data_IF_052686465477
#
_entry.id   IF_052686465477
#
_cell.length_a   1.000
_cell.length_b   1.000
_cell.length_c   1.000
_cell.angle_alpha   90.00
_cell.angle_beta   90.00
_cell.angle_gamma   90.00
#
_symmetry.space_group_name_H-M   'P 1'
#
loop_
_entity.id
_entity.type
_entity.pdbx_description
1 polymer ?
#
# COMPACT_ATOMS: atom_id res chain seq x y z
N UNK A 1 81.91 -33.92 -10.89
CA UNK A 1 81.21 -32.48 -11.03
C UNK A 1 79.96 -32.96 -9.84
N UNK A 2 80.17 -31.86 -8.53
CA UNK A 2 79.05 -32.72 -7.24
C UNK A 2 78.32 -31.48 -7.72
N UNK A 3 76.79 -32.00 -7.55
CA UNK A 3 75.52 -31.30 -7.98
C UNK A 3 75.11 -29.98 -6.59
N UNK A 4 75.87 -28.86 -6.21
CA UNK A 4 75.43 -28.52 -4.67
C UNK A 4 74.17 -28.05 -5.87
N UNK A 5 72.79 -28.58 -4.84
CA UNK A 5 71.63 -28.23 -4.61
C UNK A 5 72.11 -27.28 -3.74
N UNK A 6 71.58 -25.87 -3.69
CA UNK A 6 71.64 -25.00 -3.18
C UNK A 6 70.25 -24.83 -2.54
N UNK A 7 70.15 -25.41 -1.27
CA UNK A 7 68.78 -25.37 -0.62
C UNK A 7 68.67 -23.57 0.11
N UNK A 8 68.00 -22.90 0.11
CA UNK A 8 67.79 -21.43 0.53
C UNK A 8 67.26 -21.72 1.64
N UNK A 9 67.70 -21.79 2.83
CA UNK A 9 67.11 -22.06 4.35
C UNK A 9 65.66 -21.41 4.81
N UNK A 10 64.78 -21.79 5.32
CA UNK A 10 63.49 -21.33 6.19
C UNK A 10 64.08 -19.89 6.19
N UNK A 11 63.23 -18.90 5.99
CA UNK A 11 63.92 -17.65 6.35
C UNK A 11 62.13 -16.68 7.24
N UNK A 12 62.49 -15.91 7.73
CA UNK A 12 61.46 -15.19 8.42
C UNK A 12 61.57 -13.79 8.05
N UNK A 13 60.85 -12.92 7.48
CA UNK A 13 60.78 -11.47 7.26
C UNK A 13 59.92 -10.49 8.47
N UNK A 14 60.69 -9.43 8.58
CA UNK A 14 59.91 -9.02 9.93
C UNK A 14 59.73 -7.49 9.00
N UNK A 15 59.15 -6.36 9.94
CA UNK A 15 58.73 -5.13 9.85
C UNK A 15 58.22 -4.75 10.81
N UNK A 16 58.79 -3.00 11.37
CA UNK A 16 57.96 -2.45 12.47
C UNK A 16 57.85 -1.15 11.96
N UNK A 17 57.07 -0.42 12.02
CA UNK A 17 56.60 1.13 11.72
C UNK A 17 55.94 1.80 12.71
N UNK A 18 56.89 2.82 13.08
CA UNK A 18 56.18 4.04 13.81
C UNK A 18 55.52 5.54 13.39
N UNK A 19 54.49 5.51 12.92
CA UNK A 19 54.03 6.88 12.37
C UNK A 19 53.30 8.19 13.50
N UNK A 20 53.73 9.03 13.24
CA UNK A 20 53.42 10.25 14.18
C UNK A 20 52.85 11.68 13.09
N UNK A 21 51.78 12.03 13.60
CA UNK A 21 51.06 13.14 12.54
C UNK A 21 51.22 14.30 14.08
N UNK A 22 52.33 15.22 13.40
CA UNK A 22 52.30 16.43 14.09
C UNK A 22 51.08 17.70 13.69
N UNK A 23 50.40 17.71 12.51
CA UNK A 23 49.63 18.17 12.08
C UNK A 23 48.86 17.52 11.38
N UNK A 24 47.81 17.83 10.84
CA UNK A 24 46.78 17.13 10.16
C UNK A 24 46.82 16.86 8.91
N UNK A 25 48.34 17.37 8.02
CA UNK A 25 48.41 17.25 6.91
C UNK A 25 49.69 16.27 6.84
N UNK A 26 50.19 16.25 8.09
CA UNK A 26 52.03 16.24 7.31
C UNK A 26 51.70 14.96 8.53
N UNK A 27 52.25 13.73 8.07
CA UNK A 27 52.92 12.55 9.32
C UNK A 27 54.01 12.03 8.91
N UNK A 28 54.53 12.05 9.76
CA UNK A 28 56.16 11.37 9.93
C UNK A 28 56.50 10.44 9.92
N UNK A 29 56.58 8.92 8.88
CA UNK A 29 56.75 7.72 8.89
C UNK A 29 57.88 6.97 9.25
N UNK A 30 58.36 6.28 10.25
CA UNK A 30 59.94 5.56 9.72
C UNK A 30 59.44 3.90 10.85
N UNK A 31 60.01 3.08 9.29
CA UNK A 31 59.60 1.80 9.04
C UNK A 31 61.32 1.25 8.99
N UNK A 32 61.48 -0.26 9.84
CA UNK A 32 62.09 -0.63 9.94
C UNK A 32 61.83 -2.35 9.12
N UNK A 33 62.61 -2.80 8.30
CA UNK A 33 61.74 -3.99 7.65
C UNK A 33 63.22 -4.90 7.44
N UNK A 34 63.02 -6.21 7.52
CA UNK A 34 64.56 -7.16 7.70
C UNK A 34 63.88 -8.98 7.52
N UNK A 35 64.93 -9.25 7.30
CA UNK A 35 64.72 -11.26 7.30
C UNK A 35 65.54 -11.78 8.33
N UNK A 36 65.65 -13.06 9.06
CA UNK A 36 66.39 -13.47 9.14
C UNK A 36 66.32 -14.97 8.93
N UNK A 37 67.32 -15.58 8.74
CA UNK A 37 67.41 -16.81 8.18
C UNK A 37 67.63 -18.13 9.20
N UNK A 38 67.09 -19.40 9.21
CA UNK A 38 66.80 -20.65 9.85
C UNK A 38 67.48 -22.00 9.12
N UNK A 39 68.66 -22.34 9.29
CA UNK A 39 69.32 -23.02 8.85
C UNK A 39 70.70 -23.11 8.29
N UNK A 40 71.73 -23.85 8.68
CA UNK A 40 73.44 -23.78 8.27
C UNK A 40 74.02 -22.87 6.87
N UNK A 41 74.90 -21.96 7.55
CA UNK A 41 76.31 -21.84 6.64
C UNK A 41 76.22 -20.55 5.86
N UNK A 42 75.39 -19.32 6.17
CA UNK A 42 75.16 -17.85 6.17
C UNK A 42 75.61 -17.55 7.33
N UNK A 43 76.42 -16.52 7.58
CA UNK A 43 76.35 -15.94 9.03
C UNK A 43 74.95 -15.27 9.23
N UNK A 44 74.83 -15.37 11.24
CA UNK A 44 73.67 -15.15 11.66
C UNK A 44 73.52 -13.22 11.82
N UNK A 45 74.06 -12.48 10.12
CA UNK A 45 73.30 -11.12 10.09
C UNK A 45 71.76 -11.27 9.74
N UNK A 46 70.78 -10.75 10.13
CA UNK A 46 69.74 -10.14 10.37
C UNK A 46 69.85 -8.86 9.71
N UNK A 47 69.82 -9.02 8.09
CA UNK A 47 69.51 -7.64 6.92
C UNK A 47 68.42 -6.81 7.50
N UNK A 48 68.95 -5.81 7.80
CA UNK A 48 67.69 -4.63 8.58
C UNK A 48 67.86 -3.69 7.44
N UNK A 49 66.97 -2.69 6.90
CA UNK A 49 66.91 -1.53 6.29
C UNK A 49 66.32 -0.65 6.98
N UNK A 50 66.16 0.69 7.33
CA UNK A 50 65.85 1.73 7.94
C UNK A 50 64.91 3.09 6.73
N UNK A 51 63.62 2.96 6.85
CA UNK A 51 63.24 4.37 5.98
C UNK A 51 62.58 5.04 7.11
N UNK A 52 62.58 6.36 6.20
CA UNK A 52 61.98 7.79 6.82
C UNK A 52 61.18 8.33 5.54
N UNK A 53 59.88 8.86 5.97
CA UNK A 53 59.28 9.21 5.37
C UNK A 53 58.50 10.48 5.82
N UNK A 54 58.01 11.62 4.59
CA UNK A 54 56.72 12.41 5.15
C UNK A 54 55.93 11.86 4.46
N UNK A 55 54.36 12.22 5.03
CA UNK A 55 53.49 11.96 4.04
C UNK A 55 52.84 13.38 4.06
N UNK A 56 52.11 14.07 2.92
CA UNK A 56 51.37 15.06 3.00
C UNK A 56 50.47 14.88 2.12
N UNK A 57 49.23 15.50 3.44
CA UNK A 57 47.85 15.12 3.04
C UNK A 57 47.30 15.90 2.27
N UNK A 58 47.06 16.06 1.08
CA UNK A 58 46.14 17.06 0.59
C UNK A 58 44.77 16.52 -0.23
N UNK A 59 43.90 16.73 0.48
CA UNK A 59 42.30 16.46 0.04
C UNK A 59 42.08 14.49 0.12
N UNK A 60 41.69 14.09 -0.79
CA UNK A 60 41.78 12.56 -0.84
C UNK A 60 43.13 12.20 -1.68
N UNK A 61 44.38 13.51 -1.35
CA UNK A 61 45.70 12.44 -2.05
C UNK A 61 47.16 12.32 -0.88
N UNK A 62 47.54 11.51 -1.04
CA UNK A 62 48.54 11.12 -0.20
C UNK A 62 49.99 11.37 -0.98
N UNK A 63 50.78 12.23 -1.09
CA UNK A 63 51.98 12.15 -1.54
C UNK A 63 53.44 12.14 -0.72
N UNK A 64 54.02 10.82 -0.39
CA UNK A 64 54.90 10.19 0.17
C UNK A 64 56.44 10.93 -0.78
N UNK A 65 56.99 11.43 0.69
CA UNK A 65 58.46 11.30 0.58
C UNK A 65 59.55 11.07 1.15
N UNK A 66 60.34 10.09 0.86
CA UNK A 66 61.10 9.81 1.76
C UNK A 66 62.98 8.86 1.32
N UNK A 67 63.25 8.49 2.48
CA UNK A 67 64.72 8.45 1.74
C UNK A 67 65.09 6.80 2.93
N UNK A 68 65.66 5.91 2.46
CA UNK A 68 66.20 4.44 3.31
C UNK A 68 67.74 4.16 3.42
N UNK A 69 67.96 3.75 4.20
CA UNK A 69 69.37 2.87 4.50
C UNK A 69 69.41 2.06 4.93
N UNK A 70 70.42 0.91 4.67
CA UNK A 70 71.12 -0.56 5.38
C UNK A 70 71.48 -0.32 6.73
N UNK A 71 71.00 -0.43 7.83
CA UNK A 71 71.08 -0.53 9.52
C UNK A 71 72.08 -1.84 9.62
N UNK A 72 71.89 -3.12 8.69
CA UNK A 72 72.76 -3.90 8.95
C UNK A 72 72.84 -4.66 7.82
N UNK A 73 73.50 -4.51 7.25
CA UNK A 73 74.31 -5.40 5.82
C UNK A 73 74.13 -6.55 5.61
N UNK A 74 73.30 -6.55 4.43
CA UNK A 74 73.17 -8.37 3.70
C UNK A 74 72.49 -7.89 2.81
N UNK A 75 72.57 -9.36 2.05
CA UNK A 75 71.47 -9.59 0.23
C UNK A 75 70.02 -8.80 1.04
N UNK A 76 69.85 -7.48 -0.25
CA UNK A 76 68.71 -7.02 -0.51
C UNK A 76 68.68 -6.07 0.40
N UNK A 77 69.52 -5.45 1.25
CA UNK A 77 69.78 -4.51 1.69
C UNK A 77 70.52 -3.22 1.07
N UNK A 78 69.63 -1.74 0.40
CA UNK A 78 70.82 -0.92 -0.13
C UNK A 78 71.58 -0.01 0.79
N UNK A 79 72.19 0.41 0.51
CA UNK A 79 73.57 1.34 1.19
C UNK A 79 72.69 2.60 1.40
N UNK A 80 71.91 3.03 0.39
CA UNK A 80 70.94 4.32 0.60
C UNK A 80 69.85 4.26 -0.84
N UNK A 81 68.61 4.56 -0.30
CA UNK A 81 68.07 4.86 -1.92
C UNK A 81 67.02 6.00 -1.09
N UNK A 82 66.14 6.68 -2.51
CA UNK A 82 64.96 7.84 -2.09
C UNK A 82 63.89 7.01 -2.92
N UNK A 83 62.62 7.58 -2.40
CA UNK A 83 61.47 7.27 -3.11
C UNK A 83 60.53 8.23 -2.52
N UNK A 84 59.50 8.55 -3.66
CA UNK A 84 58.47 8.97 -3.67
C UNK A 84 56.75 8.45 -4.03
N UNK A 85 55.70 8.49 -3.61
CA UNK A 85 55.02 8.16 -3.65
C UNK A 85 53.93 8.79 -3.76
N UNK A 86 52.55 8.46 -4.04
CA UNK A 86 50.84 9.41 -4.08
C UNK A 86 49.88 7.76 -4.21
N UNK A 87 49.25 8.18 -3.82
CA UNK A 87 47.94 7.12 -2.84
C UNK A 87 46.61 8.03 -2.91
N UNK A 88 45.68 7.78 -3.34
CA UNK A 88 44.04 8.57 -4.21
C UNK A 88 43.01 7.34 -2.56
N UNK A 89 42.48 8.24 -1.96
CA UNK A 89 41.49 7.68 -1.22
C UNK A 89 40.37 8.47 -1.28
N UNK A 90 39.21 8.19 -1.75
CA UNK A 90 38.14 9.11 -1.93
C UNK A 90 37.60 8.63 -0.43
N UNK A 91 36.78 9.98 0.12
CA UNK A 91 36.03 9.65 1.02
C UNK A 91 35.13 8.37 0.66
N UNK A 92 34.89 7.80 1.98
CA UNK A 92 33.96 6.33 1.69
C UNK A 92 32.49 6.65 1.60
N UNK A 93 32.33 7.65 1.85
CA UNK A 93 30.38 8.41 2.32
C UNK A 93 30.41 9.82 0.59
N UNK A 94 30.36 8.82 0.04
CA UNK A 94 29.79 9.60 -1.43
C UNK A 94 28.59 9.44 -1.30
N UNK A 95 27.56 10.36 -1.85
CA UNK A 95 26.48 10.82 -2.18
C UNK A 95 26.60 10.95 -3.56
N UNK A 96 25.69 10.40 -4.26
CA UNK A 96 26.21 10.75 -5.96
C UNK A 96 25.02 11.90 -6.14
N UNK A 97 23.66 11.89 -5.71
CA UNK A 97 22.93 12.86 -6.27
C UNK A 97 22.20 13.93 -4.77
N UNK A 98 23.11 13.59 -3.47
CA UNK A 98 22.72 14.85 -2.53
C UNK A 98 21.64 14.64 -1.87
N UNK A 99 21.05 13.53 -2.03
CA UNK A 99 19.83 13.33 -1.11
C UNK A 99 19.79 13.30 0.64
N UNK A 100 21.29 12.97 0.93
CA UNK A 100 21.59 12.59 2.32
C UNK A 100 21.98 10.89 2.81
N UNK A 101 21.40 9.85 1.86
CA UNK A 101 21.76 8.52 2.15
C UNK A 101 23.25 8.50 1.13
N UNK A 102 23.91 7.35 2.23
CA UNK A 102 25.23 7.73 0.89
C UNK A 102 24.47 6.50 0.01
N UNK A 103 25.93 6.15 -1.14
CA UNK A 103 25.86 5.55 -2.23
C UNK A 103 26.03 4.22 -1.82
N UNK A 104 26.20 3.93 -1.07
CA UNK A 104 26.68 2.58 -0.37
C UNK A 104 25.32 1.69 0.87
N UNK A 105 24.67 2.82 0.88
CA UNK A 105 23.19 2.73 1.40
C UNK A 105 21.96 2.69 0.97
N UNK A 106 22.23 3.70 -0.14
CA UNK A 106 21.43 4.61 -1.16
C UNK A 106 21.19 2.81 -2.50
N UNK A 107 19.58 3.14 -2.69
CA UNK A 107 19.14 1.79 -3.47
C UNK A 107 18.73 1.96 -4.66
N UNK A 108 18.92 3.56 -4.68
CA UNK A 108 19.25 4.76 -6.06
C UNK A 108 20.29 5.35 -6.07
N UNK A 109 21.06 5.25 -6.06
CA UNK A 109 22.43 6.02 -6.06
C UNK A 109 22.77 7.17 -7.39
N UNK A 110 21.45 7.60 -8.10
CA UNK A 110 22.00 8.36 -9.54
C UNK A 110 20.06 9.39 -8.95
N UNK A 111 19.61 9.21 -8.24
CA UNK A 111 17.86 9.58 -8.32
C UNK A 111 17.77 9.45 -7.39
N UNK A 112 17.23 10.78 -6.44
CA UNK A 112 17.13 11.40 -5.17
C UNK A 112 15.66 11.60 -4.84
N UNK A 113 16.21 10.68 -3.40
CA UNK A 113 14.77 10.75 -2.67
C UNK A 113 13.52 11.88 -3.20
N UNK A 114 12.53 12.22 -3.21
CA UNK A 114 11.62 13.03 -2.89
C UNK A 114 11.15 13.73 -1.56
N UNK A 115 11.25 12.45 -0.51
CA UNK A 115 10.95 13.23 0.92
C UNK A 115 9.33 13.27 1.01
N UNK A 116 8.53 12.54 0.95
CA UNK A 116 7.12 12.60 0.83
C UNK A 116 6.05 11.86 2.37
N UNK A 117 7.53 11.41 2.94
CA UNK A 117 6.85 10.49 4.08
C UNK A 117 6.87 9.14 3.79
N UNK A 118 6.72 8.68 2.59
CA UNK A 118 6.63 7.00 1.81
C UNK A 118 7.75 6.53 1.54
N UNK A 119 7.94 5.19 2.22
CA UNK A 119 9.73 4.79 1.84
C UNK A 119 11.19 5.51 2.28
N UNK A 120 10.74 6.84 2.56
CA UNK A 120 12.11 7.48 2.63
C UNK A 120 13.39 7.26 3.08
N UNK A 121 13.67 5.95 3.37
CA UNK A 121 14.94 5.32 3.91
C UNK A 121 15.73 4.84 2.83
N UNK A 122 15.17 4.20 1.94
CA UNK A 122 16.34 3.45 0.92
C UNK A 122 16.98 4.50 0.18
N UNK A 123 16.39 5.80 0.01
CA UNK A 123 17.20 6.29 -0.93
C UNK A 123 16.85 6.33 -2.43
N UNK A 124 15.24 6.15 -2.53
CA UNK A 124 14.46 5.80 -4.09
C UNK A 124 13.36 6.80 -3.89
N UNK A 125 13.24 7.54 -4.91
CA UNK A 125 12.10 8.12 -5.09
C UNK A 125 10.98 7.14 -5.45
N UNK A 126 9.65 7.39 -4.52
CA UNK A 126 8.99 6.85 -5.68
C UNK A 126 7.61 7.50 -6.04
N UNK A 127 7.38 7.97 -7.19
CA UNK A 127 6.63 8.50 -8.01
C UNK A 127 5.02 8.60 -7.77
N UNK A 128 4.44 7.09 -7.12
CA UNK A 128 3.42 6.43 -7.50
C UNK A 128 3.76 5.49 -6.37
N UNK A 129 3.40 6.10 -5.21
CA UNK A 129 3.47 5.37 -3.66
C UNK A 129 2.39 4.20 -3.58
N UNK A 130 1.73 4.69 -3.95
CA UNK A 130 0.01 2.99 -4.28
C UNK A 130 0.53 1.84 -5.41
N UNK A 131 0.98 2.63 -6.45
CA UNK A 131 1.12 1.77 -7.67
C UNK A 131 0.26 1.95 -8.78
N UNK A 132 -1.02 2.74 -8.46
CA UNK A 132 -2.13 2.82 -9.18
C UNK A 132 -2.01 2.83 -10.28
N UNK A 133 -0.97 3.79 -10.92
CA UNK A 133 -0.08 4.52 -12.08
C UNK A 133 -0.75 5.67 -12.20
N UNK A 134 -1.50 6.84 -11.49
CA UNK A 134 -1.36 8.09 -11.30
C UNK A 134 -0.01 8.54 -10.18
N UNK A 135 0.47 9.48 -11.08
CA UNK A 135 1.92 9.93 -10.17
C UNK A 135 0.79 10.52 -8.41
N UNK A 136 1.90 10.44 -7.64
CA UNK A 136 1.85 11.43 -6.68
C UNK A 136 1.31 12.56 -6.71
N UNK A 137 1.89 13.46 -7.50
CA UNK A 137 1.64 14.87 -7.58
C UNK A 137 0.28 15.29 -8.39
N UNK A 138 -0.17 14.23 -9.25
CA UNK A 138 -1.74 14.54 -9.61
C UNK A 138 -2.61 13.38 -8.69
N UNK A 139 -2.48 12.32 -8.03
CA UNK A 139 -3.15 11.42 -7.02
C UNK A 139 -3.72 12.50 -6.10
N UNK A 140 -4.75 12.50 -5.84
CA UNK A 140 -5.85 13.35 -4.42
C UNK A 140 -5.47 12.29 -3.59
N UNK A 141 -5.66 10.89 -3.61
CA UNK A 141 -4.77 10.05 -2.59
C UNK A 141 -3.76 9.04 -2.60
N UNK A 142 -2.62 9.75 -2.75
CA UNK A 142 -1.25 9.00 -3.33
C UNK A 142 -0.74 8.11 -2.60
N UNK A 143 -1.45 7.44 -1.15
CA UNK A 143 -1.21 6.59 -0.54
C UNK A 143 -2.24 5.29 -0.45
N UNK A 144 -3.49 5.63 -0.97
CA UNK A 144 -4.25 4.28 -0.89
C UNK A 144 -4.69 4.34 -2.71
N UNK A 145 -4.56 2.96 -2.88
CA UNK A 145 -4.59 3.06 -4.70
C UNK A 145 -5.83 2.80 -4.51
N UNK A 146 -6.20 3.09 -5.59
CA UNK A 146 -8.04 3.09 -6.78
C UNK A 146 -8.14 1.56 -6.27
N UNK A 147 -9.97 1.48 -6.39
CA UNK A 147 -10.14 -0.02 -6.22
C UNK A 147 -11.10 -0.37 -7.92
N UNK A 148 -10.60 0.08 -9.28
CA UNK A 148 -10.88 -0.31 -9.97
C UNK A 148 -12.72 -1.03 -10.55
N UNK A 149 -13.74 -1.08 -9.93
CA UNK A 149 -14.91 -1.67 -9.32
C UNK A 149 -16.33 -0.95 -10.22
N UNK A 150 -15.54 0.13 -11.63
CA UNK A 150 -16.55 0.63 -12.45
C UNK A 150 -17.10 1.73 -12.24
N UNK A 151 -16.68 2.54 -11.13
CA UNK A 151 -17.07 3.69 -10.32
C UNK A 151 -15.98 4.76 -10.10
N UNK A 152 -15.90 6.01 -10.70
CA UNK A 152 -14.52 6.66 -10.49
C UNK A 152 -13.41 6.53 -10.89
N UNK A 153 -13.47 5.37 -11.51
CA UNK A 153 -11.63 4.52 -11.74
C UNK A 153 -10.26 5.35 -12.11
N UNK A 154 -10.69 6.34 -12.20
CA UNK A 154 -9.76 8.23 -13.28
C UNK A 154 -8.86 8.49 -12.55
N UNK A 155 -9.76 9.07 -10.96
CA UNK A 155 -9.47 9.91 -10.43
C UNK A 155 -8.28 9.48 -8.97
N UNK A 156 -7.89 8.37 -9.06
CA UNK A 156 -6.66 7.93 -7.80
C UNK A 156 -7.62 7.62 -6.19
N UNK A 157 -8.74 7.50 -5.97
CA UNK A 157 -9.20 7.46 -5.02
C UNK A 157 -10.10 6.68 -4.74
N UNK A 158 -10.08 5.11 -3.77
CA UNK A 158 -10.76 4.35 -3.96
C UNK A 158 -12.13 4.86 -3.03
N UNK A 159 -13.27 4.33 -3.37
CA UNK A 159 -14.38 4.86 -2.75
C UNK A 159 -15.19 3.41 -1.97
N UNK A 160 -15.42 3.85 -0.75
CA UNK A 160 -15.98 2.96 -0.26
C UNK A 160 -17.32 2.04 -0.12
N UNK A 161 -18.00 2.97 -0.74
CA UNK A 161 -19.19 3.83 -0.40
C UNK A 161 -20.05 4.36 -1.98
N UNK A 162 -19.91 3.94 -2.86
CA UNK A 162 -20.08 4.76 -4.50
C UNK A 162 -21.47 5.50 -4.62
N UNK A 163 -22.30 4.87 -4.06
CA UNK A 163 -23.72 5.81 -4.39
C UNK A 163 -24.10 6.66 -2.89
N UNK A 164 -23.47 6.45 -1.84
CA UNK A 164 -23.48 7.51 -0.59
C UNK A 164 -24.83 6.96 0.08
N UNK A 165 -25.66 5.46 0.28
CA UNK A 165 -26.39 5.52 1.24
C UNK A 165 -25.84 5.28 2.33
N UNK A 166 -24.99 5.03 2.83
CA UNK A 166 -24.25 4.36 4.03
C UNK A 166 -23.66 3.05 4.04
N UNK A 167 -24.19 2.13 3.33
CA UNK A 167 -23.69 1.01 3.03
C UNK A 167 -22.45 0.94 2.41
N UNK A 168 -21.67 0.27 3.07
CA UNK A 168 -20.41 -0.29 2.13
C UNK A 168 -20.47 -0.93 0.52
N UNK A 169 -19.88 -0.76 -0.60
CA UNK A 169 -19.93 -1.34 -1.37
C UNK A 169 -19.85 -3.13 -1.27
N UNK A 170 -18.56 -3.49 -0.63
CA UNK A 170 -18.21 -4.83 -0.65
C UNK A 170 -19.80 -5.87 0.74
N UNK A 171 -20.53 -4.84 1.33
CA UNK A 171 -21.40 -5.15 1.83
C UNK A 171 -22.98 -4.98 0.83
N UNK A 172 -23.09 -4.26 -0.09
CA UNK A 172 -24.30 -3.32 -1.18
C UNK A 172 -23.95 -4.45 -1.98
N UNK A 173 -25.54 -5.17 -2.21
CA UNK A 173 -26.30 -5.62 -3.45
C UNK A 173 -26.52 -4.99 -4.08
N UNK A 174 -27.01 -3.80 -4.46
CA UNK A 174 -26.70 -2.48 -5.39
C UNK A 174 -25.72 -0.99 -5.23
N UNK A 175 -24.57 -1.52 -5.49
CA UNK A 175 -23.24 -0.32 -5.29
C UNK A 175 -23.68 0.44 -6.04
N UNK A 176 -24.01 1.06 -7.10
CA UNK A 176 -24.08 2.24 -7.40
C UNK A 176 -25.59 2.69 -7.65
N UNK A 177 -26.40 2.37 -6.94
CA UNK A 177 -28.26 2.67 -6.61
C UNK A 177 -28.35 2.59 -5.33
N UNK A 178 -28.59 4.17 -4.92
CA UNK A 178 -28.52 3.95 -3.30
C UNK A 178 -30.17 3.43 -3.18
N UNK A 179 -29.80 2.81 -1.59
CA UNK A 179 -31.09 2.81 -0.84
C UNK A 179 -31.63 4.04 -0.53
N UNK A 180 -33.36 3.75 -0.52
CA UNK A 180 -34.18 5.11 -0.26
C UNK A 180 -34.84 4.78 1.26
N UNK A 181 -34.19 3.95 2.49
CA UNK A 181 -34.13 3.94 3.48
C UNK A 181 -35.75 3.90 4.00
N UNK A 182 -36.85 3.48 3.55
CA UNK A 182 -38.21 3.65 3.77
C UNK A 182 -39.01 2.80 4.94
N UNK A 183 -38.41 2.00 5.14
CA UNK A 183 -38.62 0.89 5.93
C UNK A 183 -38.64 -0.49 5.87
N UNK A 184 -39.05 -0.69 4.29
CA UNK A 184 -38.55 -2.41 4.07
C UNK A 184 -37.04 -2.49 3.46
N UNK A 185 -36.43 -4.03 4.60
CA UNK A 185 -35.68 -4.00 3.67
C UNK A 185 -33.88 -3.40 3.98
N UNK A 186 -33.86 -1.87 4.12
CA UNK A 186 -32.98 -1.13 4.58
C UNK A 186 -31.57 -1.38 4.50
N UNK A 187 -31.13 -2.58 4.54
CA UNK A 187 -29.73 -3.46 5.33
C UNK A 187 -29.68 -4.03 3.73
N UNK A 188 -29.42 -4.07 2.80
CA UNK A 188 -29.20 -4.96 1.85
C UNK A 188 -28.44 -3.97 0.55
N UNK A 189 -29.17 -2.51 0.87
CA UNK A 189 -28.74 -1.64 0.10
C UNK A 189 -29.04 -1.65 -1.41
N UNK A 190 -30.12 -2.06 -1.84
CA UNK A 190 -31.25 -2.01 -2.78
C UNK A 190 -32.57 -1.30 -2.35
N UNK A 191 -32.90 -0.27 -3.26
CA UNK A 191 -34.04 0.11 -3.11
C UNK A 191 -35.14 -0.92 -4.03
N UNK A 192 -36.01 -1.53 -2.71
CA UNK A 192 -37.77 -1.71 -3.70
C UNK A 192 -38.19 -1.43 -4.64
N UNK A 193 -38.22 -2.09 -6.02
CA UNK A 193 -39.29 -1.36 -6.75
C UNK A 193 -40.82 -1.74 -6.47
N UNK A 194 -40.91 -2.90 -6.06
CA UNK A 194 -42.39 -3.85 -4.78
C UNK A 194 -42.21 -4.43 -3.74
N UNK A 195 -42.75 -3.68 -2.80
CA UNK A 195 -42.19 -3.58 -1.56
C UNK A 195 -43.13 -5.23 -0.94
N UNK A 196 -44.18 -5.22 -1.13
CA UNK A 196 -45.26 -6.29 -0.68
C UNK A 196 -45.25 -7.23 -1.34
N UNK A 197 -44.87 -7.03 -2.70
CA UNK A 197 -44.38 -8.28 -4.15
C UNK A 197 -45.85 -9.00 -4.53
N UNK A 198 -46.89 -8.09 -4.59
CA UNK A 198 -47.68 -8.34 -5.28
C UNK A 198 -47.84 -8.67 -6.87
N UNK A 199 -46.38 -7.62 -7.62
CA UNK A 199 -46.13 -7.50 -8.46
C UNK A 199 -46.81 -6.59 -9.48
N UNK A 200 -46.82 -5.50 -8.84
CA UNK A 200 -47.41 -3.79 -8.91
C UNK A 200 -46.25 -3.43 -7.86
N UNK A 201 -45.60 -2.07 -9.40
CA UNK A 201 -44.30 -1.84 -8.56
C UNK A 201 -44.70 -0.89 -7.92
N UNK A 202 -44.01 -0.18 -6.76
CA UNK A 202 -44.32 0.79 -5.74
C UNK A 202 -44.84 2.45 -6.34
N UNK A 203 -44.07 2.22 -7.55
CA UNK A 203 -44.79 3.64 -8.58
C UNK A 203 -46.00 3.78 -9.05
N UNK A 204 -47.20 2.56 -9.23
CA UNK A 204 -47.83 2.55 -10.11
C UNK A 204 -48.90 2.05 -8.98
N UNK A 205 -48.81 1.71 -7.17
CA UNK A 205 -49.37 0.88 -6.23
C UNK A 205 -49.71 2.23 -5.32
N UNK A 206 -51.28 2.05 -4.93
CA UNK A 206 -51.81 2.95 -4.06
C UNK A 206 -51.23 2.64 -3.17
N UNK A 207 -51.09 1.67 -2.37
CA UNK A 207 -50.81 1.04 -1.22
C UNK A 207 -49.47 0.14 -1.59
N UNK A 208 -48.31 1.01 -1.47
CA UNK A 208 -47.55 0.16 -1.74
C UNK A 208 -46.58 -0.89 -0.31
N UNK A 209 -47.50 -1.10 0.50
CA UNK A 209 -46.80 -1.79 1.92
C UNK A 209 -47.79 -2.90 1.52
N UNK A 210 -49.43 -3.22 1.57
CA UNK A 210 -50.54 -4.35 1.57
C UNK A 210 -50.45 -4.90 0.04
N UNK A 211 -49.60 -6.24 0.04
CA UNK A 211 -50.10 -6.64 -1.52
C UNK A 211 -51.64 -6.79 -1.16
N UNK A 212 -51.92 -6.52 -3.09
CA UNK A 212 -53.13 -7.07 -3.45
C UNK A 212 -53.49 -8.41 -3.64
N UNK A 213 -54.66 -8.40 -3.52
CA UNK A 213 -55.05 -9.99 -3.53
C UNK A 213 -55.83 -10.79 -4.59
N UNK A 214 -55.60 -9.42 -5.78
CA UNK A 214 -56.13 -10.54 -6.77
C UNK A 214 -57.18 -11.21 -7.22
N UNK A 215 -58.77 -10.69 -6.82
CA UNK A 215 -60.24 -11.22 -6.56
C UNK A 215 -60.88 -11.08 -7.99
N UNK A 216 -60.39 -10.09 -8.77
CA UNK A 216 -61.06 -9.86 -10.37
C UNK A 216 -61.56 -8.00 -10.10
N UNK A 217 -61.77 -7.18 -8.73
CA UNK A 217 -62.31 -6.01 -8.83
C UNK A 217 -60.73 -5.25 -8.11
N UNK A 218 -60.78 -4.67 -9.25
CA UNK A 218 -59.38 -2.84 -9.14
C UNK A 218 -58.39 -3.88 -8.61
N UNK A 219 -57.76 -4.97 -9.20
CA UNK A 219 -56.79 -5.67 -9.48
C UNK A 219 -55.31 -4.69 -9.78
N UNK A 220 -55.79 -3.74 -10.56
CA UNK A 220 -54.77 -3.15 -11.21
C UNK A 220 -53.88 -1.50 -10.08
N UNK A 221 -54.88 -1.44 -9.05
CA UNK A 221 -54.48 -0.31 -7.88
C UNK A 221 -53.81 -0.94 -6.97
N UNK A 222 -53.94 -2.01 -6.50
CA UNK A 222 -52.26 -2.52 -5.93
C UNK A 222 -53.07 -2.65 -4.82
N UNK A 223 -54.20 -2.26 -4.13
CA UNK A 223 -55.08 -2.56 -3.20
C UNK A 223 -55.90 -3.54 -2.64
N UNK A 224 -55.92 -4.21 -1.77
CA UNK A 224 -56.56 -5.37 -1.16
C UNK A 224 -58.22 -4.38 -0.47
N UNK A 225 -59.04 -4.64 -0.96
CA UNK A 225 -60.37 -4.22 -1.18
C UNK A 225 -60.83 -4.92 0.37
N UNK A 226 -61.46 -4.13 0.98
CA UNK A 226 -61.90 -4.44 2.52
C UNK A 226 -63.81 -4.79 2.23
N UNK A 227 -64.02 -3.99 1.04
CA UNK A 227 -65.75 -3.84 0.70
C UNK A 227 -65.93 -4.29 -0.74
N UNK A 228 -65.74 -5.39 -1.20
CA UNK A 228 -65.80 -5.23 -2.86
C UNK A 228 -66.48 -5.09 -3.38
N UNK A 229 -68.18 -4.90 -2.81
CA UNK A 229 -69.26 -4.52 -3.54
C UNK A 229 -69.70 -3.01 -3.20
N UNK A 230 -68.84 -2.62 -2.63
CA UNK A 230 -69.27 -0.88 -2.16
C UNK A 230 -70.33 -0.64 -1.28
N UNK A 231 -71.01 -1.89 -0.87
CA UNK A 231 -72.33 -1.42 0.04
C UNK A 231 -72.38 -0.84 1.35
N UNK A 232 -70.71 -0.84 2.25
CA UNK A 232 -70.34 -0.46 3.18
C UNK A 232 -70.24 -1.35 4.20
N UNK A 233 -70.77 -2.60 4.51
CA UNK A 233 -70.20 -3.40 5.00
C UNK A 233 -69.21 -4.29 4.22
N UNK A 234 -68.12 -4.79 5.29
CA UNK A 234 -66.76 -5.16 5.03
C UNK A 234 -67.10 -6.51 5.02
N UNK A 235 -65.94 -6.87 3.91
CA UNK A 235 -65.85 -8.49 3.14
C UNK A 235 -66.00 -9.08 4.32
N UNK A 236 -65.68 -9.20 5.70
CA UNK A 236 -65.20 -10.07 6.74
C UNK A 236 -66.45 -10.49 7.63
N UNK A 237 -67.75 -9.19 7.28
CA UNK A 237 -68.90 -9.15 8.09
C UNK A 237 -70.16 -9.14 7.18
N UNK A 238 -69.38 -8.88 5.89
CA UNK A 238 -70.76 -9.33 4.50
C UNK A 238 -71.19 -11.27 4.07
N UNK A 239 -72.41 -11.42 4.61
CA UNK A 239 -72.39 -12.57 4.04
C UNK A 239 -72.26 -12.74 2.62
N UNK A 240 -72.98 -11.88 1.54
CA UNK A 240 -72.54 -11.98 0.17
C UNK A 240 -71.49 -10.56 -0.28
N UNK A 241 -70.03 -10.90 0.04
CA UNK A 241 -68.88 -10.14 -0.80
C UNK A 241 -69.04 -9.72 -1.83
N UNK A 242 -69.63 -10.15 -2.81
CA UNK A 242 -69.99 -9.66 -3.62
C UNK A 242 -70.82 -9.23 -4.73
N UNK A 243 -71.88 -9.18 -3.87
CA UNK A 243 -73.56 -8.59 -4.06
C UNK A 243 -73.85 -7.43 -3.12
N UNK A 244 -73.56 -6.19 -3.29
CA UNK A 244 -74.22 -5.06 -3.13
C UNK A 244 -76.17 -5.13 -2.46
N UNK A 245 -75.69 -4.64 -1.17
CA UNK A 245 -76.94 -4.79 -0.52
C UNK A 245 -78.03 -3.47 -1.38
N UNK A 246 -79.04 -3.48 -0.99
CA UNK A 246 -80.07 -3.17 -1.93
C UNK A 246 -81.06 -1.85 -1.39
N UNK A 247 -80.76 -1.32 -0.03
CA UNK A 247 -80.73 -0.06 0.90
C UNK A 247 -82.45 0.06 1.25
N UNK A 248 -83.29 -1.38 1.48
CA UNK A 248 -84.39 -1.82 1.39
C UNK A 248 -85.43 -1.12 2.85
N UNK A 249 -84.54 -0.92 3.75
CA UNK A 249 -85.34 -0.73 5.42
C UNK A 249 -85.54 -2.29 5.98
N UNK A 250 -85.02 -3.35 5.45
CA UNK A 250 -85.01 -4.91 5.74
C UNK A 250 -83.20 -5.43 5.34
N UNK A 251 -83.42 -6.26 7.27
CA UNK A 251 -81.95 -6.95 6.84
C UNK A 251 -80.92 -5.94 6.15
N UNK A 252 -80.37 -5.33 6.09
CA UNK A 252 -79.78 -4.10 5.62
C UNK A 252 -78.16 -4.05 6.45
N UNK A 253 -78.26 -4.98 7.37
CA UNK A 253 -76.80 -5.30 8.16
C UNK A 253 -76.06 -5.96 7.87
N UNK A 254 -76.27 -7.18 6.74
CA UNK A 254 -75.68 -8.23 6.68
C UNK A 254 -75.36 -8.00 4.93
N UNK A 255 -75.05 -7.52 4.53
CA UNK A 255 -74.29 -7.16 3.25
C UNK A 255 -74.94 -8.01 2.21
N UNK A 256 -76.33 -8.18 2.10
CA UNK A 256 -76.99 -9.37 1.12
C UNK A 256 -78.31 -8.82 0.23
N UNK A 257 -78.18 -8.41 -0.86
CA UNK A 257 -79.57 -8.17 -1.73
C UNK A 257 -80.24 -9.23 -1.08
N UNK A 258 -81.51 -8.62 -1.07
CA UNK A 258 -82.66 -9.59 -0.47
C UNK A 258 -83.45 -10.02 -1.83
N UNK A 259 -83.76 -11.34 -2.64
CA UNK A 259 -84.60 -11.82 -3.63
C UNK A 259 -85.98 -11.67 -3.07
N UNK A 260 -86.50 -10.72 -3.07
CA UNK A 260 -87.64 -10.47 -3.45
C UNK A 260 -89.01 -9.81 -2.25
N UNK A 261 -88.81 -8.66 -1.49
CA UNK A 261 -89.70 -8.42 -0.40
C UNK A 261 -89.82 -6.74 -1.63
N UNK A 262 -91.05 -7.20 -1.89
CA UNK A 262 -92.08 -6.94 -2.79
C UNK A 262 -92.78 -5.46 -1.91
N UNK A 263 -92.27 -4.54 -1.40
CA UNK A 263 -92.70 -3.50 -0.89
C UNK A 263 -94.66 -4.24 0.14
N UNK A 264 -94.39 -4.55 1.15
CA UNK A 264 -95.96 -4.97 2.20
C UNK A 264 -96.08 -3.67 2.69
N UNK A 265 -96.57 -2.75 2.06
CA UNK A 265 -96.74 -1.53 3.13
C UNK A 265 -98.12 -0.80 2.79
N UNK A 266 -98.93 -1.88 3.48
CA UNK A 266 -100.37 -1.51 4.17
C UNK A 266 -101.31 -1.24 3.30
N UNK A 267 -102.40 -2.26 3.12
CA UNK A 267 -103.65 -2.13 2.99
C UNK A 267 -104.15 -1.13 4.35
N UNK A 268 -104.51 0.53 4.31
CA UNK A 268 -105.32 1.29 4.80
C UNK A 268 -106.56 0.77 4.90
N UNK A 269 -107.87 1.04 5.57
CA UNK A 269 -108.64 0.77 5.66
C UNK A 269 -109.87 2.48 5.88
#
# INVERSE_FOLDING_TARGET
>A
MQNIRSQIGAEAAWGLAAAYRPHPLVEVLVEANGWTSFGQRFDSEAPTEIRGALNFIVGDFTFQAGAGAGLVYGVGVPVAHGFLGASFSPPQDLDTDGDGVTDSQDACPADAEDEDGWEDEDGCPELDNDGDGIPDADDPCPDEAEDLDEYEDEDGCPEEDNDGDGIRDGYDSCPNTPEDMDGDRDTDGCPEADRDNDGIEDSADQCPTEAEDFDGFADEDGCPEEDFDGDGVPDTDDECPAEAEDDDDFEDEDGCPEEGTRRRRRRGR
#
